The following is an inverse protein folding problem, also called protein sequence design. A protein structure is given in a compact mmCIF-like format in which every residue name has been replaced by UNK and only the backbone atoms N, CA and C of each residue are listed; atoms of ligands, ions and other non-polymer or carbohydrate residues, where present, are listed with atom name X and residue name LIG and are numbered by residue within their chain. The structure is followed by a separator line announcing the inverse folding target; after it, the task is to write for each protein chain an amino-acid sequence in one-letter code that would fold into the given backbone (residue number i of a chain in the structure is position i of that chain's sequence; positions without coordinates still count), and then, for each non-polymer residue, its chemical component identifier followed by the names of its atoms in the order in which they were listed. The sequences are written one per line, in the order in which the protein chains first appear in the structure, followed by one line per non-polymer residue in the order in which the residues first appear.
data_IF_244389145113
#
_entry.id   IF_244389145113
#
_cell.length_a   1.000
_cell.length_b   1.000
_cell.length_c   1.000
_cell.angle_alpha   90.00
_cell.angle_beta   90.00
_cell.angle_gamma   90.00
#
_symmetry.space_group_name_H-M   'P 1'
#
loop_
_entity.id
_entity.type
_entity.pdbx_description
1 polymer ?
#
# COMPACT_ATOMS: atom_id res chain seq x y z
N UNK A 1 -1.47 19.45 -2.89
CA UNK A 1 -2.40 19.31 -2.20
C UNK A 1 -2.10 18.12 -1.28
N UNK A 2 -1.16 17.82 0.33
CA UNK A 2 -1.19 16.48 0.52
C UNK A 2 -2.27 15.26 -0.04
N UNK A 3 -2.09 14.79 -0.48
CA UNK A 3 -2.37 13.00 0.02
C UNK A 3 -2.12 12.39 0.95
N UNK A 4 -2.66 12.51 1.55
CA UNK A 4 -3.16 12.04 3.33
C UNK A 4 -4.28 10.79 3.06
N UNK A 5 -4.06 10.39 2.28
CA UNK A 5 -4.77 8.86 1.93
C UNK A 5 -3.80 7.25 2.40
N UNK A 6 -3.89 6.86 3.53
CA UNK A 6 -3.14 5.99 4.54
C UNK A 6 -2.51 6.35 5.12
N UNK A 7 -3.09 6.59 6.02
CA UNK A 7 -2.41 6.06 7.69
C UNK A 7 -3.46 5.80 8.29
N UNK A 8 -3.76 4.19 9.01
CA UNK A 8 -4.92 4.01 9.71
C UNK A 8 -5.06 5.33 10.06
N UNK A 9 -6.72 5.17 11.05
CA UNK A 9 -7.06 6.44 11.62
C UNK A 9 -6.41 6.52 12.72
N UNK A 10 -5.71 6.80 13.09
CA UNK A 10 -4.32 6.68 14.71
C UNK A 10 -4.86 8.48 15.12
N UNK A 11 -5.75 8.28 16.20
CA UNK A 11 -5.99 9.64 17.14
C UNK A 11 -5.21 10.75 16.72
N UNK A 12 -5.47 11.83 16.34
CA UNK A 12 -4.37 13.25 15.91
C UNK A 12 -3.44 13.23 17.33
N UNK A 13 -3.95 13.47 18.16
CA UNK A 13 -2.82 13.27 19.59
C UNK A 13 -1.66 12.19 19.74
N UNK A 14 -2.02 11.26 19.29
CA UNK A 14 -1.07 10.17 19.21
C UNK A 14 -0.31 10.08 17.66
N UNK A 15 -0.57 10.31 17.00
CA UNK A 15 0.20 10.70 15.93
C UNK A 15 1.09 12.18 15.84
N UNK A 16 1.02 13.72 16.60
CA UNK A 16 1.51 14.17 16.70
C UNK A 16 2.30 13.94 17.26
N UNK A 17 2.46 13.22 18.76
CA UNK A 17 3.13 12.23 19.71
C UNK A 17 4.79 11.09 18.59
N UNK A 18 3.85 10.63 17.68
CA UNK A 18 4.77 9.87 17.22
C UNK A 18 5.49 10.81 15.59
N UNK A 19 5.28 11.49 15.64
CA UNK A 19 6.43 12.69 14.74
C UNK A 19 7.19 13.77 15.48
N UNK A 20 6.50 14.01 16.75
CA UNK A 20 7.93 14.36 17.77
C UNK A 20 8.88 13.92 17.92
N UNK A 21 8.33 12.74 18.13
CA UNK A 21 9.50 11.31 18.63
C UNK A 21 9.75 10.95 17.53
N UNK A 22 9.94 10.91 16.10
CA UNK A 22 10.55 10.85 15.07
C UNK A 22 11.55 11.82 14.33
N UNK A 23 11.45 13.15 14.63
CA UNK A 23 11.81 14.74 14.25
C UNK A 23 12.73 14.55 15.46
N UNK A 24 12.75 14.17 16.35
CA UNK A 24 14.17 13.98 17.53
C UNK A 24 14.94 12.82 17.84
N UNK A 25 14.33 12.02 17.40
CA UNK A 25 15.12 10.22 17.45
C UNK A 25 14.74 9.65 18.55
N UNK A 26 15.38 10.20 19.47
CA UNK A 26 14.77 10.07 21.06
C UNK A 26 13.73 10.56 22.13
N UNK A 27 13.03 10.29 22.85
CA UNK A 27 12.98 11.60 23.63
C UNK A 27 12.08 11.00 25.05
N UNK A 28 11.93 11.50 26.01
CA UNK A 28 10.92 11.28 27.14
C UNK A 28 9.53 12.07 26.84
N UNK A 29 8.57 11.47 27.70
CA UNK A 29 7.44 11.85 28.41
C UNK A 29 7.37 13.65 28.11
N UNK A 30 8.50 13.99 29.23
CA UNK A 30 8.06 15.36 29.46
C UNK A 30 8.89 16.35 28.39
N UNK A 31 9.64 15.61 27.50
CA UNK A 31 10.08 16.32 26.28
C UNK A 31 9.06 16.60 25.18
N UNK A 32 8.25 15.24 24.91
CA UNK A 32 7.40 15.21 23.85
C UNK A 32 6.31 16.22 24.35
N UNK A 33 5.91 16.19 26.08
CA UNK A 33 4.50 17.01 26.54
C UNK A 33 4.82 18.28 26.40
N UNK A 34 6.40 19.11 26.57
CA UNK A 34 6.60 20.40 26.68
C UNK A 34 6.95 20.76 25.18
N UNK A 35 7.00 20.04 23.77
CA UNK A 35 7.01 20.28 22.54
C UNK A 35 5.87 20.38 22.06
N UNK A 36 4.72 19.77 22.54
CA UNK A 36 3.16 19.45 21.95
C UNK A 36 2.19 20.49 22.85
N UNK A 37 2.60 21.29 23.79
CA UNK A 37 2.18 21.85 24.86
C UNK A 37 0.86 20.77 25.25
N UNK A 38 1.28 19.55 25.64
CA UNK A 38 0.19 18.61 26.42
C UNK A 38 0.99 18.57 28.19
N UNK A 39 -0.24 17.47 28.73
CA UNK A 39 0.21 16.79 29.78
C UNK A 39 1.23 16.12 29.78
N UNK A 40 2.15 16.02 30.83
CA UNK A 40 3.17 14.87 30.70
C UNK A 40 2.17 13.24 31.12
N UNK A 41 1.68 13.23 31.62
CA UNK A 41 0.21 11.92 31.68
C UNK A 41 -0.50 11.70 30.55
N UNK A 42 -0.89 13.15 29.43
CA UNK A 42 -1.28 12.58 28.12
C UNK A 42 0.13 12.15 27.60
N UNK A 43 1.02 12.28 27.38
CA UNK A 43 2.36 11.97 26.51
C UNK A 43 2.28 10.84 26.65
N UNK A 44 2.36 10.06 28.05
CA UNK A 44 2.83 8.86 28.68
C UNK A 44 2.03 7.69 28.08
N UNK A 45 0.56 8.31 28.45
CA UNK A 45 -0.57 7.22 27.83
C UNK A 45 -0.75 7.44 26.17
N UNK A 46 -0.57 8.39 25.19
CA UNK A 46 0.68 7.89 23.93
C UNK A 46 1.43 7.43 23.47
N UNK A 47 2.34 7.63 24.54
CA UNK A 47 3.75 6.89 24.16
C UNK A 47 3.36 5.32 24.42
N UNK A 48 2.67 5.19 25.47
CA UNK A 48 2.44 3.79 26.21
C UNK A 48 1.51 3.29 24.87
N UNK A 49 0.57 3.46 24.04
CA UNK A 49 -0.38 3.13 23.30
C UNK A 49 0.72 2.72 21.78
N UNK A 50 1.46 3.65 21.31
CA UNK A 50 2.80 3.40 20.62
C UNK A 50 3.90 2.32 20.91
N UNK A 51 4.07 2.06 22.32
CA UNK A 51 4.87 0.52 22.31
C UNK A 51 4.01 -0.59 22.01
N UNK A 52 2.48 -0.57 23.04
CA UNK A 52 2.20 -1.39 23.01
C UNK A 52 1.53 -2.24 21.21
N UNK A 53 1.30 -0.69 20.79
CA UNK A 53 1.19 -1.24 19.14
C UNK A 53 2.59 -1.44 18.62
N UNK A 54 3.06 -1.35 19.26
CA UNK A 54 5.01 -1.96 18.60
C UNK A 54 5.38 -0.90 17.62
N UNK A 55 5.02 0.35 17.44
CA UNK A 55 5.51 1.95 16.48
C UNK A 55 6.40 2.31 17.69
N UNK A 56 6.36 2.19 18.95
CA UNK A 56 7.83 2.59 19.88
C UNK A 56 8.33 1.76 20.37
N UNK A 57 9.08 1.67 21.02
CA UNK A 57 10.04 1.09 22.34
C UNK A 57 10.78 1.75 23.25
N UNK A 58 10.86 1.14 24.25
CA UNK A 58 10.92 2.11 25.45
C UNK A 58 12.28 1.33 26.49
N UNK A 59 13.28 2.53 26.93
CA UNK A 59 14.33 1.97 27.32
C UNK A 59 14.24 2.84 29.00
N UNK A 60 14.79 2.53 29.48
CA UNK A 60 15.37 3.15 30.94
C UNK A 60 16.47 3.88 30.66
N UNK A 61 16.62 5.26 30.98
CA UNK A 61 17.60 6.18 31.48
C UNK A 61 18.77 5.68 32.40
N UNK A 62 19.72 5.68 32.38
CA UNK A 62 20.75 5.77 33.39
C UNK A 62 19.99 6.77 34.42
N UNK A 63 20.25 6.54 35.78
CA UNK A 63 19.81 7.56 37.05
C UNK A 63 21.35 7.84 37.60
N UNK A 64 21.17 9.04 37.45
CA UNK A 64 22.41 10.01 38.44
C UNK A 64 22.21 9.02 39.92
N UNK A 65 23.36 8.87 40.54
CA UNK A 65 23.52 8.46 41.93
C UNK A 65 23.08 9.34 42.77
N UNK A 66 22.37 8.75 43.54
CA UNK A 66 21.47 9.32 44.68
C UNK A 66 20.25 9.94 44.14
N UNK A 67 19.57 10.18 43.18
CA UNK A 67 18.44 10.66 42.80
C UNK A 67 17.50 9.53 43.44
N UNK A 68 16.12 9.62 44.12
CA UNK A 68 15.15 8.76 44.50
C UNK A 68 14.01 9.35 43.49
N UNK A 69 13.00 8.12 42.74
CA UNK A 69 12.44 8.28 42.28
C UNK A 69 11.85 7.27 41.52
N UNK A 70 10.80 7.30 40.04
CA UNK A 70 10.72 6.24 39.04
C UNK A 70 12.04 6.65 38.31
N UNK A 71 11.90 5.19 37.45
CA UNK A 71 12.94 5.60 36.27
C UNK A 71 12.11 6.34 35.06
N UNK A 72 13.32 6.97 35.05
CA UNK A 72 13.17 7.63 33.44
C UNK A 72 12.88 7.25 32.14
N UNK A 73 11.82 7.12 31.23
CA UNK A 73 12.23 6.07 29.82
C UNK A 73 12.17 7.32 28.88
N UNK A 74 12.90 6.42 28.15
CA UNK A 74 13.18 7.44 26.99
C UNK A 74 12.43 6.26 25.58
N UNK A 75 11.95 7.18 24.85
CA UNK A 75 11.35 6.48 23.77
C UNK A 75 12.04 6.29 22.57
N UNK A 76 11.50 5.60 21.55
CA UNK A 76 12.47 6.21 20.01
C UNK A 76 11.10 4.82 19.17
N UNK A 77 11.12 5.75 18.00
CA UNK A 77 10.22 4.71 16.69
C UNK A 77 10.93 3.80 16.12
N UNK A 78 10.25 2.87 15.93
CA UNK A 78 10.87 1.43 15.39
C UNK A 78 10.69 1.44 14.42
N UNK A 79 10.95 0.76 13.76
CA UNK A 79 10.96 0.18 12.04
C UNK A 79 9.43 -0.13 11.44
N UNK A 80 8.91 -0.57 12.27
CA UNK A 80 7.64 -0.98 12.07
C UNK A 80 6.54 0.38 11.79
N UNK A 81 6.90 1.46 12.32
CA UNK A 81 6.24 2.96 12.14
C UNK A 81 6.71 3.04 10.64
N UNK A 82 7.32 2.73 10.46
CA UNK A 82 7.56 3.77 8.86
C UNK A 82 6.62 4.11 7.88
N UNK A 83 5.73 2.97 8.02
CA UNK A 83 4.70 3.29 6.61
C UNK A 83 3.75 4.26 7.71
N UNK A 84 3.95 4.58 9.00
CA UNK A 84 3.00 5.93 9.30
C UNK A 84 3.42 7.09 8.80
N UNK A 85 4.59 7.20 8.50
CA UNK A 85 5.21 8.26 7.73
C UNK A 85 4.83 8.97 6.10
N UNK A 86 4.86 9.90 6.35
CA UNK A 86 4.83 10.58 4.22
C UNK A 86 5.64 9.63 3.57
N UNK A 87 5.64 9.61 2.54
CA UNK A 87 6.17 8.76 1.55
C UNK A 87 6.08 9.38 0.19
N UNK A 88 7.40 9.87 -0.54
CA UNK A 88 6.99 10.19 -1.64
C UNK A 88 7.54 9.64 -2.97
N UNK A 89 6.90 8.05 -2.94
CA UNK A 89 7.41 6.76 -3.60
C UNK A 89 6.99 7.34 -5.04
N UNK A 90 5.96 7.65 -4.91
CA UNK A 90 4.49 8.10 -6.53
C UNK A 90 5.30 9.06 -7.04
N UNK A 91 5.52 9.97 -6.62
CA UNK A 91 6.33 11.67 -6.81
C UNK A 91 7.65 11.44 -7.49
N UNK A 92 8.70 10.44 -6.91
CA UNK A 92 9.51 10.18 -7.12
C UNK A 92 10.21 8.98 -8.54
N UNK A 93 8.57 7.73 -8.61
CA UNK A 93 8.58 7.59 -9.84
C UNK A 93 8.19 8.16 -10.73
N UNK A 94 7.44 9.08 -10.80
CA UNK A 94 6.72 10.00 -11.85
C UNK A 94 7.89 11.01 -12.51
N UNK A 95 8.75 11.14 -11.20
CA UNK A 95 10.12 12.42 -11.91
C UNK A 95 10.73 11.08 -12.51
N UNK A 96 11.54 10.24 -12.24
CA UNK A 96 12.02 9.22 -13.17
C UNK A 96 11.33 8.46 -14.41
N UNK A 97 10.03 8.51 -14.48
CA UNK A 97 9.52 8.27 -15.55
C UNK A 97 9.55 9.46 -16.75
N UNK A 98 9.70 10.69 -15.93
CA UNK A 98 9.34 11.77 -16.71
C UNK A 98 10.91 11.84 -17.42
N UNK A 99 12.42 11.36 -16.79
CA UNK A 99 13.18 11.37 -17.52
C UNK A 99 13.39 10.55 -18.32
N UNK A 100 12.76 9.10 -18.17
CA UNK A 100 12.95 8.05 -19.28
C UNK A 100 12.53 8.69 -20.40
N UNK A 101 11.40 9.08 -20.27
CA UNK A 101 10.05 9.33 -21.40
C UNK A 101 10.83 11.10 -22.53
N UNK A 102 11.95 11.77 -22.02
CA UNK A 102 12.99 12.51 -22.08
C UNK A 102 14.00 11.88 -23.06
N UNK A 103 14.20 11.15 -22.88
CA UNK A 103 16.00 10.38 -23.24
C UNK A 103 15.05 9.54 -23.89
N UNK A 104 13.99 8.76 -24.28
CA UNK A 104 13.34 7.98 -25.34
C UNK A 104 12.15 7.96 -25.11
N UNK A 105 10.86 8.58 -25.76
CA UNK A 105 9.76 8.55 -26.23
C UNK A 105 8.87 7.21 -25.90
N UNK A 106 9.69 6.20 -26.26
CA UNK A 106 9.30 4.34 -26.26
C UNK A 106 9.83 4.11 -24.84
N UNK A 107 10.67 4.69 -24.18
CA UNK A 107 11.19 4.05 -23.34
C UNK A 107 9.47 3.64 -22.15
N UNK A 108 8.94 4.67 -21.95
CA UNK A 108 7.78 4.33 -21.15
C UNK A 108 7.04 2.90 -21.39
N UNK A 109 6.93 2.71 -22.35
CA UNK A 109 5.94 1.49 -23.54
C UNK A 109 6.98 0.04 -23.01
N UNK A 110 8.18 0.78 -22.88
CA UNK A 110 9.02 -0.98 -22.85
C UNK A 110 8.90 -1.16 -21.42
N UNK A 111 9.15 -0.05 -20.27
CA UNK A 111 9.26 -0.40 -18.72
C UNK A 111 7.54 -1.22 -18.61
N UNK A 112 6.54 -0.25 -18.94
CA UNK A 112 4.98 -1.08 -18.75
C UNK A 112 5.05 -2.68 -19.15
N UNK A 113 5.61 -2.56 -20.65
CA UNK A 113 5.83 -4.14 -21.04
C UNK A 113 6.61 -5.32 -20.05
N UNK A 114 7.94 -4.72 -19.78
CA UNK A 114 8.52 -5.87 -18.97
C UNK A 114 8.07 -5.86 -17.32
N UNK A 115 7.69 -4.82 -16.89
CA UNK A 115 7.05 -4.75 -15.74
C UNK A 115 5.68 -5.76 -15.95
N UNK A 116 4.84 -5.75 -16.61
CA UNK A 116 3.61 -6.52 -17.25
C UNK A 116 4.08 -8.23 -17.41
N UNK A 117 5.46 -8.19 -18.14
CA UNK A 117 5.57 -9.93 -18.63
C UNK A 117 6.19 -10.72 -17.36
N UNK A 118 6.84 -9.38 -16.21
CA UNK A 118 7.60 -9.99 -15.06
C UNK A 118 6.76 -10.54 -14.14
N UNK A 119 5.66 -10.06 -14.27
CA UNK A 119 4.07 -10.65 -13.23
C UNK A 119 3.39 -11.70 -13.91
N UNK A 120 3.62 -11.40 -14.89
CA UNK A 120 3.03 -13.03 -15.75
C UNK A 120 3.70 -13.82 -15.55
N UNK A 121 5.40 -14.02 -15.32
CA UNK A 121 5.91 -15.35 -14.84
C UNK A 121 5.90 -15.33 -14.08
N UNK A 122 5.17 -14.39 -12.68
CA UNK A 122 5.51 -14.73 -11.70
C UNK A 122 4.48 -15.50 -11.07
N UNK A 123 3.23 -14.82 -11.74
CA UNK A 123 1.48 -14.96 -11.23
C UNK A 123 1.45 -16.65 -12.40
N UNK A 124 2.00 -16.65 -12.93
CA UNK A 124 1.84 -18.61 -13.73
C UNK A 124 2.83 -19.44 -12.96
N UNK A 125 3.11 -19.26 -11.96
CA UNK A 125 3.60 -20.62 -11.22
C UNK A 125 2.72 -20.90 -9.70
N UNK A 126 2.09 -20.27 -9.69
CA UNK A 126 1.09 -19.79 -8.72
C UNK A 126 -0.49 -20.12 -9.88
N UNK A 127 -0.78 -20.20 -10.63
CA UNK A 127 -2.13 -20.53 -11.26
C UNK A 127 -2.05 -21.35 -12.33
N UNK A 128 -0.69 -22.09 -12.70
CA UNK A 128 -0.85 -23.42 -13.06
C UNK A 128 -1.26 -24.56 -11.94
N UNK A 129 -1.23 -24.30 -10.60
CA UNK A 129 -1.81 -25.46 -9.81
C UNK A 129 -3.48 -25.17 -9.32
N UNK A 130 -4.12 -24.48 -10.41
CA UNK A 130 -5.50 -24.18 -10.28
C UNK A 130 -5.88 -24.59 -11.52
N UNK A 131 -6.99 -25.72 -11.41
CA UNK A 131 -7.60 -26.68 -12.19
C UNK A 131 -9.48 -25.91 -13.02
N UNK A 132 -9.15 -25.21 -12.39
CA UNK A 132 -10.26 -24.55 -12.63
C UNK A 132 -10.59 -23.06 -13.13
N UNK A 133 -10.95 -22.09 -13.94
CA UNK A 133 -11.06 -20.82 -14.32
C UNK A 133 -11.60 -20.09 -13.02
N UNK A 134 -12.54 -20.64 -12.13
CA UNK A 134 -13.17 -20.08 -11.00
C UNK A 134 -11.52 -20.12 -9.78
N UNK A 135 -10.96 -21.11 -9.75
CA UNK A 135 -9.98 -20.79 -9.15
C UNK A 135 -9.17 -19.98 -9.55
N UNK A 136 -8.60 -20.37 -10.45
CA UNK A 136 -7.68 -18.96 -11.28
C UNK A 136 -8.01 -17.67 -10.90
N UNK A 137 -9.17 -17.45 -11.14
CA UNK A 137 -9.79 -15.93 -10.49
C UNK A 137 -9.32 -15.58 -9.35
N UNK A 138 -10.10 -16.60 -8.48
CA UNK A 138 -9.95 -16.79 -7.09
C UNK A 138 -7.94 -16.20 -6.81
N UNK A 139 -7.03 -16.83 -7.04
CA UNK A 139 -5.45 -16.80 -6.74
C UNK A 139 -5.25 -15.56 -7.69
N UNK A 140 -5.73 -15.23 -8.91
CA UNK A 140 -5.58 -13.68 -9.32
C UNK A 140 -5.93 -13.03 -8.27
N UNK A 141 -6.90 -12.87 -7.65
CA UNK A 141 -7.75 -11.72 -7.08
C UNK A 141 -6.12 -11.72 -5.22
N UNK A 142 -5.79 -12.93 -5.62
CA UNK A 142 -5.32 -12.89 -4.06
C UNK A 142 -3.61 -12.11 -4.37
N UNK A 143 -3.19 -12.38 -5.67
CA UNK A 143 -2.18 -11.79 -5.91
C UNK A 143 -2.41 -10.46 -6.43
N UNK A 144 -3.07 -9.90 -6.77
CA UNK A 144 -3.65 -8.76 -7.04
C UNK A 144 -4.08 -7.75 -5.27
N UNK A 145 -4.33 -8.42 -4.36
CA UNK A 145 -5.07 -8.02 -2.94
C UNK A 145 -3.20 -7.87 -2.57
N UNK A 146 -2.41 -8.70 -3.00
CA UNK A 146 -1.21 -9.14 -2.41
C UNK A 146 -0.27 -7.97 -2.66
N UNK A 147 -0.60 -7.11 -3.91
CA UNK A 147 -0.03 -6.44 -4.40
C UNK A 147 -0.46 -4.93 -4.33
N UNK A 148 -1.71 -4.79 -3.34
CA UNK A 148 -2.50 -3.94 -2.33
C UNK A 148 -3.63 -3.09 -3.27
N UNK A 149 -3.80 -3.63 -4.03
CA UNK A 149 -5.34 -3.05 -4.68
C UNK A 149 -6.56 -3.38 -3.69
N UNK A 150 -6.45 -4.40 -3.03
CA UNK A 150 -7.36 -4.24 -2.34
C UNK A 150 -8.27 -5.24 -2.88
N UNK A 151 -8.16 -6.19 -3.54
CA UNK A 151 -9.08 -6.90 -4.99
C UNK A 151 -9.73 -7.90 -4.15
N UNK A 152 -10.94 -8.04 -4.59
CA UNK A 152 -12.13 -9.13 -4.18
C UNK A 152 -12.59 -9.56 -5.17
N UNK A 153 -13.13 -10.72 -5.64
CA UNK A 153 -14.06 -11.46 -6.74
C UNK A 153 -15.39 -11.89 -6.24
N UNK A 154 -15.90 -12.27 -7.36
CA UNK A 154 -17.57 -12.49 -6.81
C UNK A 154 -18.09 -13.34 -8.10
N UNK A 155 -18.58 -14.43 -8.18
CA UNK A 155 -19.45 -15.35 -9.28
C UNK A 155 -20.77 -14.25 -9.83
N UNK A 156 -20.83 -14.12 -10.87
CA UNK A 156 -21.57 -13.00 -10.97
C UNK A 156 -22.72 -14.49 -11.64
N UNK A 157 -22.60 -15.00 -12.63
CA UNK A 157 -23.65 -16.64 -13.12
C UNK A 157 -22.11 -17.45 -13.23
N UNK A 158 -22.44 -19.23 -13.30
CA UNK A 158 -21.77 -19.79 -13.78
C UNK A 158 -20.48 -19.61 -14.90
N UNK A 159 -19.73 -19.57 -14.82
CA UNK A 159 -18.76 -19.20 -15.94
C UNK A 159 -18.31 -17.36 -16.19
N UNK A 160 -19.35 -17.21 -15.14
CA UNK A 160 -19.08 -15.36 -15.19
C UNK A 160 -18.53 -14.73 -13.73
N UNK A 161 -17.67 -14.25 -14.34
CA UNK A 161 -16.79 -13.56 -12.90
C UNK A 161 -16.50 -12.74 -12.57
N UNK A 162 -16.22 -11.44 -11.77
CA UNK A 162 -15.90 -10.31 -11.46
C UNK A 162 -14.99 -10.19 -10.81
N UNK A 163 -13.80 -9.50 -10.86
CA UNK A 163 -12.77 -9.08 -9.89
C UNK A 163 -12.93 -7.65 -9.52
N UNK A 164 -13.03 -6.90 -8.32
CA UNK A 164 -13.16 -5.52 -8.12
C UNK A 164 -11.64 -4.90 -7.79
N UNK A 165 -11.00 -4.28 -7.68
CA UNK A 165 -9.97 -3.48 -7.17
C UNK A 165 -10.50 -2.22 -6.50
N UNK A 166 -10.46 -2.45 -5.23
CA UNK A 166 -10.79 -1.17 -4.28
C UNK A 166 -10.07 0.22 -4.36
N UNK A 167 -8.64 -0.41 -4.52
CA UNK A 167 -7.93 0.80 -4.17
C UNK A 167 -6.85 1.12 -5.59
N UNK A 168 -6.52 1.67 -6.19
CA UNK A 168 -4.93 1.86 -6.92
C UNK A 168 -3.63 1.64 -6.47
N UNK A 169 -2.97 0.56 -6.11
CA UNK A 169 -1.53 1.04 -5.74
C UNK A 169 -0.83 1.77 -6.01
N UNK A 170 -1.00 1.92 -7.12
CA UNK A 170 -0.18 2.76 -8.02
C UNK A 170 -0.69 4.32 -8.26
N UNK A 171 -1.73 4.46 -8.14
CA UNK A 171 -2.63 5.74 -8.14
C UNK A 171 -2.05 6.85 -9.12
N UNK A 172 -0.39 7.48 -8.20
CA UNK A 172 0.31 8.77 -9.16
C UNK A 172 0.72 9.03 -9.87
N UNK A 173 0.89 7.19 -10.31
CA UNK A 173 2.08 7.10 -11.81
C UNK A 173 0.71 6.68 -12.47
N UNK A 174 -0.69 5.72 -12.59
CA UNK A 174 -1.64 5.88 -13.60
C UNK A 174 -2.35 6.88 -13.86
N UNK A 175 -2.39 7.73 -13.02
CA UNK A 175 -3.03 9.21 -13.33
C UNK A 175 -2.14 9.89 -14.35
N UNK A 176 -0.93 9.62 -14.45
CA UNK A 176 0.25 10.48 -15.56
C UNK A 176 0.46 9.35 -16.67
N UNK A 177 0.29 8.29 -16.62
CA UNK A 177 0.94 7.25 -17.30
C UNK A 177 -0.14 6.00 -18.24
N UNK A 178 -0.79 6.42 -18.64
CA UNK A 178 -2.14 5.04 -19.19
C UNK A 178 -1.47 3.87 -19.36
N UNK A 179 -0.24 3.43 -19.58
CA UNK A 179 0.73 2.31 -19.83
C UNK A 179 0.36 1.67 -18.70
N UNK A 180 0.27 2.41 -17.31
CA UNK A 180 0.14 1.44 -16.07
C UNK A 180 -1.13 0.82 -16.35
N UNK A 181 -1.93 1.00 -16.69
CA UNK A 181 -3.50 0.91 -16.63
C UNK A 181 -3.56 -0.21 -17.74
N UNK A 182 -3.25 -0.13 -19.09
CA UNK A 182 -3.08 -0.93 -19.90
C UNK A 182 -2.24 -2.41 -19.70
N UNK A 183 -1.49 -2.00 -19.32
CA UNK A 183 -0.41 -3.41 -18.64
C UNK A 183 -1.16 -4.11 -17.64
N UNK A 184 -1.94 -3.71 -16.92
CA UNK A 184 -3.08 -4.35 -16.08
C UNK A 184 -4.07 -5.32 -16.45
N UNK A 185 -4.33 -4.64 -17.42
CA UNK A 185 -5.59 -5.43 -18.28
C UNK A 185 -4.89 -6.62 -19.00
N UNK A 186 -3.85 -6.25 -19.39
CA UNK A 186 -3.23 -7.20 -20.19
C UNK A 186 -2.42 -7.95 -19.54
N UNK A 187 -2.03 -7.75 -18.64
CA UNK A 187 -1.65 -9.18 -17.68
C UNK A 187 -2.71 -9.92 -17.39
N UNK A 188 -4.03 -9.47 -16.70
CA UNK A 188 -4.72 -10.39 -16.31
C UNK A 188 -5.20 -11.25 -17.76
N UNK A 189 -5.09 -10.79 -18.75
CA UNK A 189 -5.61 -11.01 -20.18
C UNK A 189 -4.49 -12.65 -20.34
N UNK A 190 -3.56 -11.93 -19.94
CA UNK A 190 -1.85 -13.15 -20.51
C UNK A 190 -2.56 -14.61 -19.50
N UNK A 191 -2.49 -14.08 -18.08
CA UNK A 191 -2.52 -15.33 -17.25
C UNK A 191 -4.09 -16.20 -17.68
N UNK A 192 -5.20 -15.28 -18.06
CA UNK A 192 -6.60 -16.02 -17.84
C UNK A 192 -6.85 -16.40 -19.50
N UNK A 193 -5.86 -16.79 -20.06
CA UNK A 193 -6.02 -17.22 -21.64
C UNK A 193 -7.40 -18.45 -22.61
N UNK A 194 -8.09 -18.62 -21.32
CA UNK A 194 -9.36 -19.37 -21.73
C UNK A 194 -10.90 -18.91 -21.35
N UNK A 195 -10.52 -17.29 -20.93
CA UNK A 195 -11.12 -16.30 -20.82
C UNK A 195 -11.02 -15.24 -21.62
N UNK A 196 -12.27 -14.06 -21.52
CA UNK A 196 -12.62 -12.99 -22.03
C UNK A 196 -12.47 -12.22 -20.94
N UNK A 197 -11.73 -10.88 -21.02
CA UNK A 197 -11.57 -10.26 -19.94
C UNK A 197 -11.53 -8.58 -20.05
N UNK A 198 -12.98 -8.09 -19.79
CA UNK A 198 -13.30 -6.65 -20.40
C UNK A 198 -13.29 -5.98 -18.69
N UNK A 199 -12.83 -4.63 -18.99
CA UNK A 199 -12.30 -3.66 -17.62
C UNK A 199 -13.68 -2.95 -17.99
N UNK A 200 -14.60 -3.16 -16.49
CA UNK A 200 -16.13 -2.42 -16.96
C UNK A 200 -16.03 -1.09 -16.24
N UNK A 201 -15.33 -1.11 -15.54
CA UNK A 201 -14.91 -0.06 -14.48
C UNK A 201 -13.23 0.45 -14.81
N UNK A 202 -13.69 1.92 -14.15
CA UNK A 202 -11.63 2.23 -14.22
C UNK A 202 -12.00 3.89 -13.23
N UNK A 203 -10.95 3.44 -12.39
CA UNK A 203 -10.72 4.63 -11.65
C UNK A 203 -10.04 5.78 -11.91
N UNK A 204 -9.06 5.72 -12.87
CA UNK A 204 -8.39 6.95 -13.60
C UNK A 204 -9.83 7.43 -14.15
N UNK A 205 -10.66 6.92 -15.03
CA UNK A 205 -11.98 7.50 -15.44
C UNK A 205 -12.99 7.60 -14.58
N UNK A 206 -12.87 8.22 -13.64
CA UNK A 206 -13.69 8.89 -12.72
C UNK A 206 -14.66 7.64 -11.81
N UNK A 207 -14.94 6.56 -12.37
CA UNK A 207 -15.15 5.42 -11.47
C UNK A 207 -14.87 4.97 -9.72
N UNK A 208 -15.69 4.53 -8.76
CA UNK A 208 -15.04 4.35 -7.26
C UNK A 208 -14.36 3.04 -7.17
N UNK A 209 -13.67 2.62 -8.60
CA UNK A 209 -13.04 1.08 -8.10
C UNK A 209 -12.73 1.05 -9.89
N UNK A 210 -11.53 0.15 -9.97
CA UNK A 210 -11.79 -0.66 -11.26
C UNK A 210 -12.28 -1.93 -11.54
N UNK A 211 -13.11 -2.70 -11.96
CA UNK A 211 -13.80 -3.91 -12.43
C UNK A 211 -13.41 -4.48 -13.57
N UNK A 212 -13.08 -5.51 -13.80
CA UNK A 212 -12.76 -6.48 -14.64
C UNK A 212 -13.62 -7.57 -14.60
N UNK A 213 -14.44 -7.90 -16.01
CA UNK A 213 -15.12 -8.87 -15.82
C UNK A 213 -14.78 -9.74 -16.68
N UNK A 214 -14.84 -11.13 -16.25
CA UNK A 214 -13.90 -12.44 -16.57
C UNK A 214 -15.10 -13.93 -17.65
N UNK A 215 -15.14 -13.74 -18.82
CA UNK A 215 -16.11 -14.57 -18.94
C UNK A 215 -15.32 -15.87 -19.44
N UNK A 216 -15.82 -16.87 -19.07
CA UNK A 216 -15.25 -18.33 -19.79
C UNK A 216 -15.74 -18.50 -21.30
N UNK A 217 -14.56 -18.77 -22.07
CA UNK A 217 -15.37 -18.87 -23.70
C UNK A 217 -15.84 -20.46 -23.82
N UNK A 218 -16.24 -21.49 -22.77
CA UNK A 218 -16.36 -22.16 -23.20
C UNK A 218 -17.74 -22.27 -22.78
N UNK A 219 -18.27 -21.27 -21.91
CA UNK A 219 -19.74 -21.46 -21.34
C UNK A 219 -20.98 -20.87 -22.09
N UNK A 220 -20.25 -20.70 -23.55
CA UNK A 220 -21.12 -19.98 -24.60
C UNK A 220 -20.93 -21.04 -26.07
N UNK A 221 -20.65 -22.22 -25.26
CA UNK A 221 -21.59 -22.87 -26.36
C UNK A 221 -22.56 -24.28 -25.94
#
# INVERSE_FOLDING_TARGET
MNDDRVAPTMPEGRRAVIYALRRRGEASADDIARQLDMTVSGARQHLSALVDEGFAEARELPRPAGQRGRAQLAYTVTDKADGLFPKAYGELTNELLGYASEADAGLIDTLFERRRDERIRNAETRLAKCKTLKAKVAELTRILDGDGYLATFETLTPGLYRIVEHNCAIWAVAQRYGQACSSEIEFIRAVLPEAEVERVQHMVAGAPHCAYQIRDKLSNR
#
